data_IF_397696288010
#
_entry.id   IF_397696288010
#
_cell.length_a   1.000
_cell.length_b   1.000
_cell.length_c   1.000
_cell.angle_alpha   90.00
_cell.angle_beta   90.00
_cell.angle_gamma   90.00
#
_symmetry.space_group_name_H-M   'P 1'
#
loop_
_entity.id
_entity.type
_entity.pdbx_description
1 polymer ?
#
# COMPACT_ATOMS: atom_id res chain seq x y z
N UNK A 1 14.69 57.19 -10.46
CA UNK A 1 15.45 56.62 -9.88
C UNK A 1 15.31 55.01 -9.97
N UNK A 2 16.37 53.90 -10.18
CA UNK A 2 16.16 52.81 -10.78
C UNK A 2 16.00 51.80 -9.25
N UNK A 3 15.34 51.14 -9.49
CA UNK A 3 15.01 50.37 -8.62
C UNK A 3 15.50 49.17 -8.07
N UNK A 4 16.42 48.93 -8.70
CA UNK A 4 17.33 47.62 -8.08
C UNK A 4 19.13 48.23 -7.30
N UNK A 5 19.52 49.32 -8.42
CA UNK A 5 20.78 50.16 -7.54
C UNK A 5 20.82 50.95 -6.90
N UNK A 6 19.13 51.62 -6.82
CA UNK A 6 18.92 53.24 -6.21
C UNK A 6 19.71 54.22 -7.12
N UNK A 7 20.41 54.52 -8.00
CA UNK A 7 20.70 55.50 -8.56
C UNK A 7 19.88 56.11 -9.97
N UNK A 8 20.20 57.42 -10.16
CA UNK A 8 19.09 57.89 -11.16
C UNK A 8 19.69 56.94 -12.37
N UNK A 9 18.65 57.27 -13.27
CA UNK A 9 18.47 56.87 -14.93
C UNK A 9 19.33 57.61 -15.23
N UNK A 10 20.30 57.49 -16.26
CA UNK A 10 20.66 58.52 -16.94
C UNK A 10 19.91 58.66 -18.13
N UNK A 11 20.44 59.42 -19.36
CA UNK A 11 19.98 59.35 -20.78
C UNK A 11 20.61 58.01 -21.28
N UNK A 12 19.48 57.67 -21.46
CA UNK A 12 20.32 55.76 -22.02
C UNK A 12 18.80 54.96 -21.79
N UNK A 13 19.01 53.95 -22.38
CA UNK A 13 17.63 52.28 -22.33
C UNK A 13 17.77 52.29 -20.61
N UNK A 14 16.40 52.19 -20.49
CA UNK A 14 16.19 51.98 -19.41
C UNK A 14 14.65 51.21 -19.52
N UNK A 15 14.39 50.03 -18.14
CA UNK A 15 12.71 49.00 -18.68
C UNK A 15 12.35 49.67 -17.26
N UNK A 16 10.93 50.33 -18.09
CA UNK A 16 9.54 49.94 -16.87
C UNK A 16 8.69 49.07 -16.37
N UNK A 17 8.79 48.46 -15.49
CA UNK A 17 8.13 47.45 -15.02
C UNK A 17 8.17 47.24 -13.57
N UNK A 18 6.45 46.75 -12.99
CA UNK A 18 6.48 46.42 -11.14
C UNK A 18 6.26 47.61 -11.25
N UNK A 19 5.58 48.59 -11.94
CA UNK A 19 4.96 50.06 -11.13
C UNK A 19 6.41 51.05 -10.83
N UNK A 20 7.95 50.57 -11.62
CA UNK A 20 9.46 51.04 -11.44
C UNK A 20 9.78 51.17 -13.05
N UNK A 21 10.95 51.82 -12.66
CA UNK A 21 11.58 51.82 -13.52
C UNK A 21 13.69 51.24 -13.09
N UNK A 22 13.94 50.53 -14.63
CA UNK A 22 14.99 49.94 -13.63
C UNK A 22 16.32 49.92 -15.19
N UNK A 23 17.56 50.09 -14.59
CA UNK A 23 18.69 49.90 -15.53
C UNK A 23 18.53 48.44 -16.19
N UNK A 24 18.72 47.69 -17.05
CA UNK A 24 18.54 46.83 -17.80
C UNK A 24 19.82 45.57 -17.19
N UNK A 25 20.94 46.25 -16.69
CA UNK A 25 21.80 45.61 -16.02
C UNK A 25 21.11 45.69 -14.41
N UNK A 26 20.22 46.10 -14.10
CA UNK A 26 19.77 45.78 -12.86
C UNK A 26 18.46 44.76 -12.45
N UNK A 27 17.56 44.76 -13.44
CA UNK A 27 16.76 44.22 -13.84
C UNK A 27 16.60 42.55 -14.19
N UNK A 28 17.18 41.86 -12.28
CA UNK A 28 18.05 40.61 -13.00
C UNK A 28 17.28 39.22 -12.55
N UNK A 29 16.90 38.39 -12.93
CA UNK A 29 16.64 36.90 -12.93
C UNK A 29 17.00 36.86 -10.92
N UNK A 30 16.60 36.27 -10.26
CA UNK A 30 16.59 36.05 -8.41
C UNK A 30 17.41 34.98 -8.81
N UNK A 31 16.75 33.84 -9.78
CA UNK A 31 17.56 31.78 -9.57
C UNK A 31 18.88 32.14 -10.05
N UNK A 32 19.25 33.42 -11.30
CA UNK A 32 20.48 33.02 -12.23
C UNK A 32 21.29 33.92 -11.99
N UNK A 33 20.99 35.33 -11.49
CA UNK A 33 21.44 36.59 -11.53
C UNK A 33 22.33 37.57 -12.47
N UNK A 34 21.15 36.93 -13.91
CA UNK A 34 21.58 37.37 -14.67
C UNK A 34 20.46 38.70 -15.68
N UNK A 35 21.10 39.59 -16.04
CA UNK A 35 19.52 40.34 -16.36
C UNK A 35 18.75 39.54 -17.54
N UNK A 36 17.53 40.43 -16.92
CA UNK A 36 16.39 39.83 -18.21
C UNK A 36 16.06 40.66 -19.15
N UNK A 37 16.47 40.65 -20.15
CA UNK A 37 16.24 41.19 -21.67
C UNK A 37 14.95 40.84 -22.24
N UNK A 38 14.35 39.43 -22.24
CA UNK A 38 13.57 39.34 -22.86
C UNK A 38 12.07 40.26 -22.59
N UNK A 39 11.17 40.11 -23.55
CA UNK A 39 9.69 40.94 -23.42
C UNK A 39 8.75 40.31 -22.27
N UNK A 40 9.09 38.84 -22.24
CA UNK A 40 8.23 38.54 -21.34
C UNK A 40 8.81 37.62 -20.76
N UNK A 41 8.33 38.04 -18.97
CA UNK A 41 9.13 37.14 -17.71
C UNK A 41 8.07 36.69 -17.13
N UNK A 42 8.45 35.86 -16.07
CA UNK A 42 7.62 35.52 -14.84
C UNK A 42 7.90 36.36 -13.53
N UNK A 43 6.77 36.10 -12.59
CA UNK A 43 7.06 36.76 -11.04
C UNK A 43 6.59 35.78 -10.19
N UNK A 44 7.08 35.99 -9.46
CA UNK A 44 7.11 34.51 -7.56
C UNK A 44 7.64 35.58 -6.78
N UNK A 45 6.38 35.77 -6.02
CA UNK A 45 6.87 36.48 -4.12
C UNK A 45 7.54 38.12 -4.65
N UNK A 46 6.56 38.92 -5.69
CA UNK A 46 7.46 40.02 -5.88
C UNK A 46 9.03 40.28 -6.74
N UNK A 47 9.99 38.78 -7.27
CA UNK A 47 11.02 38.40 -7.74
C UNK A 47 10.43 38.10 -8.72
N UNK A 48 11.39 38.63 -10.06
CA UNK A 48 11.34 38.59 -11.66
C UNK A 48 12.42 37.42 -11.95
N UNK A 49 12.07 36.32 -12.64
CA UNK A 49 12.58 35.41 -13.32
C UNK A 49 12.52 35.00 -14.58
N UNK A 50 13.26 34.65 -15.50
CA UNK A 50 13.69 33.99 -17.11
C UNK A 50 12.19 33.15 -16.96
N UNK A 51 11.57 33.05 -17.82
CA UNK A 51 10.60 32.25 -17.88
C UNK A 51 10.79 30.78 -17.85
N UNK A 52 12.41 30.53 -18.71
CA UNK A 52 12.65 29.20 -18.09
C UNK A 52 13.07 28.96 -16.81
N UNK A 53 13.58 30.06 -16.25
CA UNK A 53 14.12 29.79 -14.39
C UNK A 53 13.22 29.60 -13.62
N UNK A 54 12.21 30.38 -13.82
CA UNK A 54 10.98 29.97 -12.85
C UNK A 54 10.22 28.83 -13.40
N UNK A 55 10.34 28.10 -14.89
CA UNK A 55 9.52 26.83 -14.71
C UNK A 55 10.34 25.95 -14.36
N UNK A 56 11.63 25.68 -14.17
CA UNK A 56 12.72 25.05 -13.65
C UNK A 56 12.73 24.93 -12.51
N UNK A 57 12.21 25.78 -11.89
CA UNK A 57 12.03 26.10 -10.40
C UNK A 57 10.52 25.69 -9.71
N UNK A 58 9.14 26.11 -10.88
CA UNK A 58 8.17 26.17 -9.92
C UNK A 58 7.35 25.17 -10.84
N UNK A 59 7.74 24.68 -11.97
CA UNK A 59 6.96 24.24 -13.01
C UNK A 59 7.26 22.53 -12.03
N UNK A 60 5.71 21.96 -11.85
CA UNK A 60 5.77 20.78 -11.33
C UNK A 60 6.12 19.60 -12.44
N UNK A 61 7.06 18.88 -11.82
CA UNK A 61 7.28 17.21 -12.83
C UNK A 61 6.59 16.53 -12.65
N UNK A 62 6.13 15.17 -13.60
CA UNK A 62 5.27 14.09 -13.70
C UNK A 62 6.88 13.27 -13.25
N UNK A 63 5.46 12.51 -11.90
CA UNK A 63 6.51 11.64 -11.46
C UNK A 63 6.46 10.44 -12.24
N UNK A 64 6.05 9.88 -13.23
CA UNK A 64 5.70 8.99 -14.34
C UNK A 64 6.97 9.52 -15.30
N UNK A 65 6.60 10.14 -16.43
CA UNK A 65 7.25 10.86 -17.58
C UNK A 65 8.38 11.22 -17.16
N UNK A 66 8.91 12.08 -15.93
CA UNK A 66 9.85 13.36 -15.72
C UNK A 66 9.86 14.13 -16.20
N UNK A 67 9.03 14.47 -17.23
CA UNK A 67 8.88 15.85 -17.65
C UNK A 67 8.08 16.88 -16.65
N UNK A 68 7.88 18.06 -17.75
CA UNK A 68 7.63 19.18 -17.02
C UNK A 68 5.79 18.68 -17.60
N UNK A 69 4.76 19.00 -16.14
CA UNK A 69 3.46 18.49 -16.74
C UNK A 69 3.02 19.53 -17.76
N UNK A 70 1.74 19.18 -18.53
CA UNK A 70 1.60 20.35 -19.67
C UNK A 70 0.21 21.13 -18.98
N UNK A 71 0.66 22.61 -19.52
CA UNK A 71 -0.92 23.07 -19.33
C UNK A 71 -1.31 23.21 -20.23
N UNK A 72 -2.97 23.14 -19.83
CA UNK A 72 -4.32 22.83 -20.47
C UNK A 72 -4.24 23.73 -21.74
N UNK A 73 -5.42 24.01 -22.25
CA UNK A 73 -6.38 24.55 -23.24
C UNK A 73 -6.02 26.34 -22.39
N UNK A 74 -6.70 26.75 -20.93
CA UNK A 74 -6.80 27.30 -20.53
C UNK A 74 -5.23 27.85 -19.57
N UNK A 75 -4.31 27.30 -20.05
CA UNK A 75 -3.16 28.13 -19.51
C UNK A 75 -2.48 27.71 -18.13
N UNK A 76 -3.71 26.89 -17.61
CA UNK A 76 -3.31 26.47 -16.51
C UNK A 76 -2.39 25.00 -16.33
N UNK A 77 -1.99 24.67 -15.50
CA UNK A 77 -1.13 23.32 -14.75
C UNK A 77 -2.60 22.49 -14.12
N UNK A 78 -2.72 21.62 -14.81
CA UNK A 78 -3.67 20.31 -13.81
C UNK A 78 -2.96 19.22 -14.37
N UNK A 79 -2.85 18.39 -13.16
CA UNK A 79 -2.08 17.19 -12.61
C UNK A 79 -3.14 15.98 -11.83
N UNK A 80 -2.76 14.60 -11.69
CA UNK A 80 -3.41 13.62 -11.04
C UNK A 80 -2.30 13.38 -10.16
N UNK A 81 -2.97 12.74 -8.73
CA UNK A 81 -2.39 12.70 -7.60
C UNK A 81 -3.04 11.49 -6.72
N UNK A 82 -1.82 10.45 -6.34
CA UNK A 82 -2.20 9.23 -6.38
C UNK A 82 -2.57 9.70 -4.63
N UNK A 83 -3.99 8.97 -4.26
CA UNK A 83 -4.08 9.69 -2.77
C UNK A 83 -3.34 9.54 -1.80
N UNK A 84 -2.77 8.63 -1.30
CA UNK A 84 -2.15 8.09 -0.25
C UNK A 84 -0.75 8.91 -0.59
N UNK A 85 0.12 8.05 -1.82
CA UNK A 85 1.45 8.51 -1.98
C UNK A 85 1.93 9.33 -2.71
N UNK A 86 0.96 10.33 -2.74
CA UNK A 86 1.01 11.86 -2.90
C UNK A 86 1.77 11.84 -4.91
N UNK A 87 1.58 10.50 -5.23
CA UNK A 87 2.69 10.38 -6.49
C UNK A 87 1.78 11.46 -7.85
N UNK A 88 2.71 12.58 -7.92
CA UNK A 88 2.19 13.42 -9.07
C UNK A 88 2.15 13.24 -10.62
N UNK A 89 0.98 12.95 -11.00
CA UNK A 89 1.30 12.68 -12.73
C UNK A 89 0.64 13.62 -13.93
N UNK A 90 0.68 13.13 -14.97
CA UNK A 90 0.54 13.84 -15.80
C UNK A 90 -0.95 13.28 -16.26
N UNK A 91 -2.41 13.90 -16.43
CA UNK A 91 -3.82 13.13 -16.52
C UNK A 91 -3.80 12.71 -17.92
N UNK A 92 -2.75 12.45 -18.62
CA UNK A 92 -3.10 11.15 -19.64
C UNK A 92 -2.50 10.16 -19.49
N UNK A 93 -1.42 9.94 -18.29
CA UNK A 93 -1.19 8.61 -17.66
C UNK A 93 -2.38 7.82 -17.00
N UNK A 94 -3.52 8.15 -17.15
CA UNK A 94 -5.08 8.00 -16.88
C UNK A 94 -5.26 6.95 -17.60
N UNK A 95 -5.31 7.06 -19.40
CA UNK A 95 -5.63 6.60 -20.30
C UNK A 95 -4.63 5.84 -21.12
N UNK A 96 -3.49 6.03 -20.87
CA UNK A 96 -2.40 5.76 -22.12
C UNK A 96 -1.85 4.35 -21.84
N UNK A 97 -2.37 3.64 -21.02
CA UNK A 97 -2.15 2.25 -20.61
C UNK A 97 -0.76 2.23 -19.47
N UNK A 98 -0.16 3.30 -18.99
CA UNK A 98 1.00 3.36 -18.21
C UNK A 98 0.53 2.21 -16.91
N UNK A 99 1.28 1.17 -16.75
CA UNK A 99 0.56 0.21 -15.86
C UNK A 99 1.10 0.80 -14.31
N UNK A 100 0.32 0.16 -13.27
CA UNK A 100 0.26 0.16 -11.19
C UNK A 100 0.40 -0.79 -11.23
N UNK A 101 1.41 -0.87 -10.21
CA UNK A 101 1.83 -1.72 -9.52
C UNK A 101 0.59 -2.47 -8.34
N UNK A 102 0.25 -3.69 -8.36
CA UNK A 102 -0.94 -4.28 -8.12
C UNK A 102 -0.84 -4.39 -6.15
N UNK A 103 -0.11 -3.82 -5.60
CA UNK A 103 0.29 -4.08 -4.55
C UNK A 103 0.47 -2.52 -3.91
N UNK A 104 0.70 -1.18 -4.53
CA UNK A 104 0.96 -0.25 -3.82
C UNK A 104 0.16 0.80 -4.72
N UNK A 105 -0.36 0.42 -5.93
CA UNK A 105 -1.38 1.37 -6.83
C UNK A 105 -0.30 2.40 -7.42
N UNK A 106 1.18 2.57 -7.37
CA UNK A 106 1.52 4.07 -8.17
C UNK A 106 1.63 3.40 -9.65
N UNK A 107 1.64 4.46 -10.37
CA UNK A 107 2.04 4.21 -11.49
C UNK A 107 3.73 3.82 -11.69
N UNK A 108 4.21 3.08 -13.04
CA UNK A 108 5.34 2.89 -13.49
C UNK A 108 6.02 3.89 -13.81
N UNK A 109 7.13 4.38 -13.48
CA UNK A 109 7.79 5.15 -14.21
C UNK A 109 8.67 5.42 -15.27
N UNK A 110 8.65 6.00 -16.38
CA UNK A 110 8.94 6.10 -17.56
C UNK A 110 11.12 5.32 -17.66
N UNK A 111 11.28 5.57 -16.59
CA UNK A 111 13.18 5.58 -16.13
C UNK A 111 13.26 4.38 -15.40
N UNK A 112 12.13 3.20 -14.69
CA UNK A 112 12.34 2.40 -14.11
C UNK A 112 11.25 1.82 -14.56
N UNK A 113 11.34 0.23 -14.84
CA UNK A 113 10.76 -0.79 -15.23
C UNK A 113 10.21 -1.94 -13.80
N UNK A 114 8.87 -2.30 -13.75
CA UNK A 114 8.35 -2.84 -13.10
C UNK A 114 8.62 -4.37 -13.22
N UNK A 115 8.33 -5.15 -12.55
CA UNK A 115 8.19 -6.46 -12.51
C UNK A 115 7.17 -6.89 -12.94
N UNK A 116 6.93 -8.38 -14.54
CA UNK A 116 5.78 -8.38 -14.80
C UNK A 116 5.34 -9.91 -13.93
N UNK A 117 4.48 -9.89 -13.19
CA UNK A 117 4.05 -11.32 -12.79
C UNK A 117 3.49 -12.43 -14.06
N UNK A 118 3.53 -13.57 -13.68
CA UNK A 118 2.58 -14.71 -14.75
C UNK A 118 1.68 -14.39 -15.32
N UNK A 119 0.69 -13.61 -14.45
CA UNK A 119 -0.86 -13.70 -14.63
C UNK A 119 -0.68 -11.91 -15.08
N UNK A 120 0.04 -11.57 -15.68
CA UNK A 120 0.32 -9.88 -16.14
C UNK A 120 0.11 -8.60 -15.30
N UNK A 121 0.27 -9.24 -14.01
CA UNK A 121 0.19 -8.16 -12.95
C UNK A 121 1.63 -7.37 -12.96
N UNK A 122 1.88 -6.13 -12.70
CA UNK A 122 2.97 -5.55 -12.31
C UNK A 122 3.24 -4.98 -11.00
N UNK A 123 4.18 -5.34 -10.44
CA UNK A 123 5.11 -5.28 -8.97
C UNK A 123 6.41 -3.74 -8.98
N UNK A 124 6.05 -3.04 -8.21
CA UNK A 124 7.14 -2.24 -8.37
C UNK A 124 8.52 -3.16 -7.36
N UNK A 125 9.43 -2.42 -7.85
CA UNK A 125 10.43 -3.08 -7.39
C UNK A 125 10.91 -2.69 -5.44
N UNK A 126 10.27 -1.75 -5.12
CA UNK A 126 10.19 -1.76 -3.76
C UNK A 126 9.05 -2.50 -2.86
N UNK A 127 7.86 -2.74 -3.93
CA UNK A 127 6.80 -3.90 -3.26
C UNK A 127 7.54 -5.38 -3.41
N UNK A 128 8.60 -5.72 -4.24
CA UNK A 128 9.11 -6.89 -4.59
C UNK A 128 10.03 -7.11 -3.74
N UNK A 129 10.77 -5.96 -2.73
CA UNK A 129 11.40 -6.54 -1.68
C UNK A 129 10.85 -7.10 -1.32
N UNK A 130 9.82 -7.12 -0.26
CA UNK A 130 9.00 -7.84 0.62
C UNK A 130 8.17 -9.09 -0.11
N UNK A 131 8.02 -8.91 -1.41
CA UNK A 131 7.02 -9.55 -1.82
C UNK A 131 7.60 -11.55 -1.59
N UNK A 132 6.03 -12.36 -1.33
CA UNK A 132 6.09 -13.74 -0.89
C UNK A 132 5.52 -14.25 -2.02
N UNK A 133 6.93 -15.06 -2.21
CA UNK A 133 7.18 -15.23 -3.97
C UNK A 133 6.34 -17.22 -3.75
N UNK A 134 6.80 -18.06 -2.57
CA UNK A 134 6.11 -19.63 -2.62
C UNK A 134 5.89 -19.57 -1.05
N UNK A 135 5.55 -20.93 -1.24
CA UNK A 135 4.88 -21.68 -0.04
C UNK A 135 5.90 -21.45 1.53
N UNK A 136 7.22 -21.63 1.07
CA UNK A 136 8.45 -21.52 1.98
C UNK A 136 8.61 -20.04 2.73
N UNK A 137 8.60 -19.39 2.06
CA UNK A 137 8.56 -17.75 2.27
C UNK A 137 7.65 -17.19 3.45
N UNK A 138 6.23 -18.00 3.03
CA UNK A 138 5.06 -17.57 3.41
C UNK A 138 4.51 -18.27 5.28
N UNK A 139 5.53 -19.16 5.13
CA UNK A 139 5.62 -20.15 6.35
C UNK A 139 5.94 -19.23 8.13
N UNK A 140 6.52 -18.72 7.82
CA UNK A 140 7.25 -17.72 8.89
C UNK A 140 5.96 -16.70 9.12
N UNK A 141 5.35 -15.70 8.71
CA UNK A 141 4.37 -14.93 8.31
C UNK A 141 3.45 -16.37 9.29
N UNK A 142 2.35 -17.24 8.54
CA UNK A 142 1.60 -17.62 9.14
C UNK A 142 1.69 -18.08 10.57
N UNK A 143 2.70 -18.27 11.25
CA UNK A 143 3.46 -18.50 12.29
C UNK A 143 3.06 -17.15 13.26
N UNK A 144 3.52 -16.05 12.88
CA UNK A 144 3.27 -14.75 13.31
C UNK A 144 1.51 -14.52 13.28
N UNK A 145 0.90 -15.16 12.13
CA UNK A 145 -0.90 -14.60 12.16
C UNK A 145 -1.17 -15.93 13.73
N UNK A 146 -0.69 -17.10 13.67
CA UNK A 146 -1.20 -17.97 14.30
C UNK A 146 -0.93 -17.44 16.00
N UNK A 147 0.38 -16.62 16.28
CA UNK A 147 0.84 -15.91 17.60
C UNK A 147 0.10 -15.30 18.24
N UNK A 148 -0.53 -14.32 16.81
CA UNK A 148 -1.25 -13.14 16.74
C UNK A 148 -2.69 -13.14 17.38
N UNK A 149 -3.28 -14.46 17.06
CA UNK A 149 -4.68 -14.83 17.07
C UNK A 149 -4.08 -15.51 18.45
N UNK A 150 -3.29 -16.31 18.74
CA UNK A 150 -2.78 -16.78 20.50
C UNK A 150 -3.13 -15.72 21.49
N UNK A 151 -2.60 -14.98 21.34
CA UNK A 151 -2.29 -13.16 21.80
C UNK A 151 -3.32 -12.62 21.85
N UNK A 152 -4.88 -12.95 21.56
CA UNK A 152 -5.98 -12.39 21.20
C UNK A 152 -7.28 -13.20 21.98
N UNK A 153 -6.44 -14.71 22.51
CA UNK A 153 -7.38 -15.61 23.27
C UNK A 153 -8.19 -16.42 22.05
N UNK A 154 -7.55 -16.44 21.20
CA UNK A 154 -8.39 -16.76 19.85
C UNK A 154 -7.47 -18.30 18.73
N UNK A 155 -6.85 -18.77 20.03
CA UNK A 155 -6.35 -19.83 19.05
C UNK A 155 -7.19 -20.54 18.16
N UNK A 156 -6.35 -20.87 16.92
CA UNK A 156 -7.14 -21.85 16.02
C UNK A 156 -5.69 -23.67 16.18
N UNK A 157 -7.13 -24.08 16.82
CA UNK A 157 -6.50 -25.77 17.37
C UNK A 157 -5.97 -26.70 15.79
N UNK A 158 -6.84 -25.91 14.83
CA UNK A 158 -6.23 -26.55 13.51
C UNK A 158 -5.76 -26.37 12.73
N UNK A 159 -4.66 -27.11 12.43
CA UNK A 159 -3.56 -27.17 11.36
C UNK A 159 -4.35 -27.12 9.83
N UNK A 160 -4.38 -25.61 9.39
CA UNK A 160 -5.06 -25.34 8.55
C UNK A 160 -3.96 -24.98 7.14
N UNK A 161 -3.57 -26.30 5.70
CA UNK A 161 -2.97 -25.56 4.79
C UNK A 161 -3.27 -24.40 4.43
N UNK A 162 -1.72 -24.02 4.18
CA UNK A 162 -1.78 -22.45 3.74
C UNK A 162 -1.22 -22.49 1.96
N UNK A 163 -1.83 -21.87 1.43
CA UNK A 163 -0.97 -22.62 -0.13
C UNK A 163 -1.13 -21.20 -0.77
N UNK A 164 -0.14 -20.89 -1.51
CA UNK A 164 0.18 -19.64 -2.51
C UNK A 164 -0.22 -20.27 -3.74
N UNK A 165 -1.17 -19.32 -4.51
CA UNK A 165 -1.95 -19.64 -5.44
C UNK A 165 -1.69 -18.57 -6.69
N UNK A 166 -1.66 -19.37 -7.97
CA UNK A 166 -1.99 -18.53 -9.12
C UNK A 166 -3.70 -17.29 -9.16
N UNK A 167 -4.14 -16.57 -9.91
CA UNK A 167 -4.71 -15.80 -10.19
C UNK A 167 -5.85 -17.15 -10.53
N UNK A 168 -5.84 -17.34 -11.88
CA UNK A 168 -6.74 -18.34 -12.12
C UNK A 168 -6.95 -19.59 -11.23
N UNK A 169 -5.86 -20.09 -10.49
CA UNK A 169 -6.25 -21.12 -9.16
C UNK A 169 -7.10 -20.16 -8.49
N UNK A 170 -7.22 -19.36 -7.84
CA UNK A 170 -7.70 -18.88 -7.01
C UNK A 170 -9.13 -18.23 -7.43
N UNK A 171 -9.47 -18.05 -8.87
CA UNK A 171 -10.33 -17.85 -9.43
C UNK A 171 -11.39 -19.31 -9.72
N UNK A 172 -10.79 -20.39 -9.86
CA UNK A 172 -11.23 -21.70 -9.90
C UNK A 172 -11.97 -22.09 -8.98
N UNK A 173 -11.12 -22.14 -7.46
CA UNK A 173 -11.43 -22.20 -6.33
C UNK A 173 -12.67 -21.69 -5.86
N UNK A 174 -13.10 -20.31 -5.77
CA UNK A 174 -13.83 -19.54 -5.85
C UNK A 174 -15.08 -20.06 -5.97
N UNK A 175 -14.94 -20.78 -7.38
CA UNK A 175 -16.05 -21.12 -8.64
C UNK A 175 -16.55 -22.43 -8.06
N UNK A 176 -15.89 -23.04 -7.04
CA UNK A 176 -15.92 -24.18 -6.58
C UNK A 176 -16.72 -24.37 -4.73
N UNK A 177 -16.63 -23.24 -4.38
CA UNK A 177 -17.38 -23.02 -3.05
C UNK A 177 -18.79 -22.00 -2.99
N UNK A 178 -19.13 -23.22 -2.27
CA UNK A 178 -20.77 -22.67 -1.91
C UNK A 178 -21.28 -21.74 -0.79
N UNK A 179 -20.18 -21.39 -0.16
CA UNK A 179 -20.31 -20.15 0.78
C UNK A 179 -19.62 -19.56 0.47
N UNK A 180 -19.34 -18.60 0.12
CA UNK A 180 -18.89 -17.18 -0.64
C UNK A 180 -19.44 -16.18 -0.94
N UNK A 181 -19.34 -14.79 -0.66
CA UNK A 181 -19.79 -13.61 -0.83
C UNK A 181 -18.61 -12.88 -1.93
N UNK A 182 -19.47 -13.36 -3.37
CA UNK A 182 -18.76 -12.15 -4.36
C UNK A 182 -18.41 -11.25 -4.84
N UNK A 183 -17.94 -10.23 -4.43
CA UNK A 183 -17.44 -8.76 -4.59
C UNK A 183 -16.41 -7.61 -4.38
N UNK A 184 -15.12 -8.24 -4.93
CA UNK A 184 -13.83 -7.39 -5.15
C UNK A 184 -13.72 -7.85 -6.79
N UNK A 185 -13.45 -6.78 -7.09
CA UNK A 185 -12.95 -6.56 -8.40
C UNK A 185 -11.72 -7.72 -8.64
N UNK A 186 -10.81 -7.81 -7.82
CA UNK A 186 -9.70 -9.05 -7.65
C UNK A 186 -9.55 -9.81 -6.56
N UNK A 187 -9.80 -10.99 -6.30
CA UNK A 187 -10.12 -11.49 -4.81
C UNK A 187 -8.46 -11.93 -4.76
N UNK A 188 -7.58 -11.98 -3.38
CA UNK A 188 -6.61 -11.89 -3.50
C UNK A 188 -6.17 -13.00 -2.07
N UNK A 189 -7.29 -13.26 -1.39
CA UNK A 189 -7.15 -14.59 -0.58
C UNK A 189 -8.76 -15.38 -0.13
N UNK A 190 -8.72 -16.68 0.11
CA UNK A 190 -9.82 -17.26 0.38
C UNK A 190 -9.72 -18.92 1.05
N UNK A 191 -10.52 -18.06 1.70
CA UNK A 191 -10.59 -19.61 3.17
C UNK A 191 -11.70 -20.54 2.35
N UNK A 192 -11.18 -22.00 2.35
CA UNK A 192 -11.76 -23.06 1.97
C UNK A 192 -12.59 -23.56 2.70
N UNK A 193 -13.99 -24.60 2.01
CA UNK A 193 -14.23 -25.53 2.98
C UNK A 193 -14.44 -26.98 2.51
N UNK A 194 -14.37 -26.76 1.47
CA UNK A 194 -14.96 -27.68 0.26
C UNK A 194 -13.89 -28.78 -0.29
N UNK A 195 -13.55 -30.03 -1.15
CA UNK A 195 -12.99 -30.52 -1.53
C UNK A 195 -12.65 -30.31 -2.87
N UNK A 196 -11.18 -30.05 -3.06
CA UNK A 196 -11.03 -29.56 -4.28
C UNK A 196 -9.21 -29.90 -4.52
N UNK A 197 -9.18 -29.41 -5.72
CA UNK A 197 -7.68 -29.35 -6.14
C UNK A 197 -7.29 -28.25 -6.68
N UNK A 198 -5.90 -27.86 -5.82
CA UNK A 198 -5.48 -26.16 -6.30
C UNK A 198 -4.33 -26.57 -6.47
N UNK A 199 -4.31 -25.78 -7.88
CA UNK A 199 -2.65 -25.54 -8.11
C UNK A 199 -1.45 -25.00 -7.20
N UNK A 200 -0.84 -25.26 -6.59
CA UNK A 200 0.18 -23.83 -5.67
C UNK A 200 1.24 -24.29 -5.91
N UNK A 201 2.26 -22.89 -5.87
CA UNK A 201 3.53 -22.36 -5.97
C UNK A 201 4.80 -23.11 -5.02
N UNK A 202 5.58 -24.05 -6.05
CA UNK A 202 6.42 -24.91 -5.10
C UNK A 202 7.74 -24.23 -4.59
N UNK A 203 8.02 -23.21 -5.57
CA UNK A 203 9.34 -22.64 -5.43
C UNK A 203 8.99 -21.31 -6.23
N UNK A 204 9.94 -19.96 -5.33
CA UNK A 204 10.14 -18.56 -5.76
C UNK A 204 10.21 -18.77 -7.65
N UNK A 205 9.85 -18.05 -8.32
CA UNK A 205 10.28 -17.96 -9.84
C UNK A 205 11.27 -17.69 -10.19
N UNK A 206 12.05 -17.51 -11.18
CA UNK A 206 12.65 -17.59 -11.63
C UNK A 206 12.84 -15.63 -12.36
N UNK A 207 13.33 -14.80 -12.20
CA UNK A 207 13.09 -13.60 -12.83
C UNK A 207 14.10 -13.70 -14.14
N UNK A 208 13.77 -13.52 -15.49
CA UNK A 208 14.47 -13.58 -16.31
C UNK A 208 14.70 -11.96 -16.98
N UNK A 209 15.40 -11.61 -18.02
CA UNK A 209 15.63 -10.76 -18.53
C UNK A 209 14.00 -9.88 -18.84
N UNK A 210 14.40 -8.22 -18.67
CA UNK A 210 13.62 -7.70 -18.97
C UNK A 210 12.26 -7.62 -17.76
N UNK A 211 12.70 -7.67 -16.74
CA UNK A 211 12.08 -8.10 -15.27
C UNK A 211 10.84 -9.07 -15.56
N UNK A 212 10.57 -9.59 -16.63
CA UNK A 212 9.63 -10.73 -16.51
C UNK A 212 9.97 -12.33 -15.70
N UNK A 213 8.93 -12.73 -15.66
CA UNK A 213 9.18 -14.42 -15.08
C UNK A 213 9.17 -15.50 -16.14
N UNK A 214 9.80 -16.22 -16.05
CA UNK A 214 10.48 -17.04 -16.96
C UNK A 214 10.11 -18.78 -16.64
N UNK A 215 10.20 -18.71 -15.23
CA UNK A 215 10.05 -20.03 -14.89
C UNK A 215 9.13 -20.42 -13.49
N UNK A 216 8.09 -20.47 -13.89
CA UNK A 216 7.25 -20.84 -12.55
C UNK A 216 7.20 -22.59 -12.11
N UNK A 217 6.95 -22.59 -10.93
CA UNK A 217 6.84 -24.28 -10.87
C UNK A 217 5.55 -24.56 -9.71
N UNK A 218 4.06 -24.82 -10.18
CA UNK A 218 3.77 -25.84 -9.65
C UNK A 218 3.19 -27.25 -9.81
N UNK A 219 2.32 -26.85 -8.22
CA UNK A 219 1.82 -29.03 -8.60
C UNK A 219 0.43 -28.53 -7.84
N UNK A 220 -0.29 -29.63 -7.92
CA UNK A 220 -1.61 -30.13 -8.15
C UNK A 220 -1.40 -30.17 -6.38
N UNK A 221 -2.19 -29.79 -5.50
CA UNK A 221 -2.46 -29.76 -4.24
C UNK A 221 -3.89 -30.15 -3.91
N UNK A 222 -4.29 -31.98 -3.12
CA UNK A 222 -5.83 -32.25 -3.14
C UNK A 222 -5.76 -32.08 -1.42
N UNK A 223 -6.67 -31.05 -1.47
CA UNK A 223 -7.43 -30.79 0.03
C UNK A 223 -8.42 -31.64 0.06
N UNK A 224 -9.03 -32.46 1.40
CA UNK A 224 -9.52 -33.51 1.79
C UNK A 224 -10.24 -33.12 2.87
N UNK A 225 -11.72 -33.31 2.57
CA UNK A 225 -12.53 -32.23 4.02
C UNK A 225 -12.90 -33.17 5.06
N UNK A 226 -11.13 -33.16 6.08
CA UNK A 226 -11.40 -33.52 7.34
C UNK A 226 -11.95 -32.95 8.51
N UNK A 227 -12.40 -31.46 7.95
CA UNK A 227 -12.65 -30.39 9.18
C UNK A 227 -13.69 -29.55 8.16
N UNK A 228 -14.30 -28.37 8.61
CA UNK A 228 -15.04 -27.45 8.54
C UNK A 228 -14.13 -25.91 7.49
N UNK A 229 -12.72 -26.15 7.76
CA UNK A 229 -12.17 -25.46 6.80
C UNK A 229 -11.11 -25.98 6.18
N UNK A 230 -10.69 -26.30 5.22
CA UNK A 230 -10.03 -27.44 4.24
C UNK A 230 -8.22 -26.36 3.68
N UNK A 231 -8.34 -25.24 3.27
CA UNK A 231 -7.16 -24.32 3.63
C UNK A 231 -7.65 -22.97 3.70
N UNK A 232 -6.59 -22.18 3.30
CA UNK A 232 -6.35 -20.86 3.02
C UNK A 232 -5.65 -20.61 1.65
N UNK A 233 -5.83 -20.19 0.59
CA UNK A 233 -5.34 -19.77 -0.43
C UNK A 233 -5.13 -18.40 -0.16
N UNK A 234 -3.69 -17.95 -0.51
CA UNK A 234 -3.63 -16.32 -0.83
C UNK A 234 -2.73 -16.12 -2.14
N UNK A 235 -3.24 -14.93 -2.68
CA UNK A 235 -2.24 -14.81 -4.33
C UNK A 235 -0.66 -14.50 -4.20
N UNK A 236 -0.20 -15.12 -4.86
CA UNK A 236 1.28 -14.86 -4.71
C UNK A 236 1.88 -14.01 -5.55
N UNK A 237 3.17 -13.21 -4.50
CA UNK A 237 3.29 -12.30 -5.11
C UNK A 237 3.16 -10.80 -4.74
N UNK A 238 2.59 -10.81 -3.43
CA UNK A 238 2.19 -10.03 -2.49
C UNK A 238 3.18 -9.88 -1.17
N UNK A 239 3.51 -8.11 -1.24
CA UNK A 239 4.28 -7.68 0.05
C UNK A 239 3.82 -8.15 0.99
N UNK A 240 4.88 -8.57 2.16
CA UNK A 240 4.40 -9.21 3.47
C UNK A 240 3.27 -8.68 4.12
N UNK A 241 3.53 -7.50 4.41
CA UNK A 241 2.31 -6.71 4.93
C UNK A 241 0.64 -7.11 4.38
N UNK A 242 0.81 -6.94 3.13
CA UNK A 242 -0.48 -6.73 2.26
C UNK A 242 -0.89 -8.41 2.33
N UNK A 243 0.63 -9.26 1.94
CA UNK A 243 -0.44 -11.11 2.30
C UNK A 243 -0.27 -11.33 4.14
N UNK A 244 0.34 -10.52 4.97
CA UNK A 244 -0.12 -10.44 6.06
C UNK A 244 -1.79 -10.16 6.32
N UNK A 245 -2.42 -8.97 5.82
CA UNK A 245 -3.35 -8.55 6.28
C UNK A 245 -4.68 -9.45 5.74
N UNK A 246 -4.27 -10.11 4.39
CA UNK A 246 -4.71 -10.81 3.87
C UNK A 246 -5.28 -12.03 4.71
N UNK A 247 -4.11 -12.76 5.34
CA UNK A 247 -4.25 -13.96 5.92
C UNK A 247 -4.95 -14.00 7.10
N UNK A 248 -4.93 -12.31 8.23
CA UNK A 248 -5.27 -12.54 8.87
C UNK A 248 -6.92 -12.53 9.15
N UNK A 249 -7.45 -11.61 7.48
CA UNK A 249 -9.15 -11.75 7.13
C UNK A 249 -9.41 -12.97 7.64
N UNK A 250 -8.67 -13.65 6.34
CA UNK A 250 -8.76 -15.09 5.91
C UNK A 250 -9.03 -16.29 7.23
N UNK A 251 -8.08 -16.01 8.43
CA UNK A 251 -7.70 -16.64 9.38
C UNK A 251 -9.30 -16.14 10.20
N UNK A 252 -9.38 -14.90 10.59
CA UNK A 252 -10.82 -14.56 10.76
C UNK A 252 -11.80 -15.59 10.85
N UNK A 253 -12.38 -15.76 8.64
CA UNK A 253 -13.65 -16.62 8.59
C UNK A 253 -12.87 -17.63 8.89
N UNK A 254 -11.44 -18.47 8.74
CA UNK A 254 -11.72 -19.53 9.40
C UNK A 254 -11.48 -20.19 10.93
N UNK A 255 -12.01 -18.77 11.91
CA UNK A 255 -11.70 -18.87 13.30
C UNK A 255 -13.21 -19.04 13.43
N UNK A 256 -13.88 -18.16 12.70
CA UNK A 256 -15.48 -17.82 12.78
C UNK A 256 -15.95 -19.17 12.44
N UNK A 257 -16.11 -19.84 11.64
CA UNK A 257 -16.24 -21.23 11.17
C UNK A 257 -16.49 -22.39 12.32
N UNK A 258 -14.74 -22.26 12.58
CA UNK A 258 -14.59 -23.11 13.84
C UNK A 258 -15.26 -23.30 14.93
N UNK A 259 -15.26 -22.20 15.26
CA UNK A 259 -16.17 -21.57 16.59
C UNK A 259 -18.17 -21.75 16.34
N UNK A 260 -18.50 -22.21 15.45
CA UNK A 260 -19.65 -22.40 15.00
C UNK A 260 -20.54 -21.21 15.03
N UNK A 261 -19.96 -19.88 14.39
CA UNK A 261 -20.76 -18.94 14.12
C UNK A 261 -21.24 -19.37 12.38
N UNK A 262 -22.74 -19.14 12.29
CA UNK A 262 -23.82 -19.95 11.13
C UNK A 262 -24.22 -18.60 10.75
N UNK A 263 -24.39 -18.31 9.50
CA UNK A 263 -25.28 -17.38 8.85
C UNK A 263 -25.18 -16.11 9.22
N UNK A 264 -24.01 -15.37 9.24
CA UNK A 264 -23.69 -14.07 9.89
C UNK A 264 -24.24 -13.53 8.38
N UNK A 265 -24.93 -12.23 8.44
CA UNK A 265 -24.62 -11.32 7.49
C UNK A 265 -23.68 -11.22 6.62
N UNK A 266 -23.30 -10.35 5.50
CA UNK A 266 -21.94 -9.96 5.00
C UNK A 266 -21.08 -9.20 5.45
N UNK A 267 -22.12 -7.88 6.18
CA UNK A 267 -21.74 -6.93 6.67
C UNK A 267 -20.79 -6.99 7.83
N UNK A 268 -21.35 -8.56 8.62
CA UNK A 268 -21.05 -8.59 10.09
C UNK A 268 -19.71 -9.50 9.81
N UNK A 269 -19.69 -10.39 9.16
CA UNK A 269 -18.64 -11.59 8.47
C UNK A 269 -17.34 -10.57 8.15
N UNK A 270 -17.91 -9.86 7.26
CA UNK A 270 -17.00 -9.11 5.94
C UNK A 270 -16.06 -7.75 7.24
N UNK A 271 -16.63 -7.42 7.85
CA UNK A 271 -16.88 -6.45 8.73
C UNK A 271 -15.85 -6.90 10.18
N UNK A 272 -15.99 -7.94 10.53
CA UNK A 272 -15.20 -8.50 11.41
C UNK A 272 -13.88 -9.07 10.96
N UNK A 273 -14.02 -9.69 10.09
CA UNK A 273 -12.99 -10.09 9.36
C UNK A 273 -11.56 -9.00 8.83
N UNK A 274 -12.17 -7.65 8.69
CA UNK A 274 -11.60 -6.16 8.36
C UNK A 274 -10.63 -5.89 9.35
N UNK A 275 -11.66 -6.24 10.57
CA UNK A 275 -11.02 -5.40 12.08
C UNK A 275 -10.26 -5.80 11.92
N UNK A 276 -9.81 -7.69 11.91
CA UNK A 276 -8.67 -8.62 12.64
C UNK A 276 -7.48 -8.27 11.58
N UNK A 277 -7.34 -8.36 9.98
CA UNK A 277 -6.86 -7.36 9.46
C UNK A 277 -5.90 -6.06 9.60
N UNK A 278 -7.27 -5.18 10.29
CA UNK A 278 -6.69 -3.70 10.68
C UNK A 278 -5.68 -3.59 12.10
N UNK A 279 -5.77 -4.68 13.20
CA UNK A 279 -5.31 -4.60 14.15
C UNK A 279 -3.93 -5.58 14.14
N UNK A 280 -3.89 -6.18 13.04
CA UNK A 280 -2.45 -6.99 12.59
C UNK A 280 -1.61 -6.28 12.18
N UNK A 281 -2.35 -5.22 10.66
CA UNK A 281 -1.24 -4.04 10.16
C UNK A 281 -0.94 -2.99 11.48
N UNK A 282 -1.74 -2.76 12.39
CA UNK A 282 -1.29 -1.74 13.52
C UNK A 282 -0.45 -2.12 14.44
N UNK A 283 -0.43 -3.67 14.49
CA UNK A 283 0.08 -4.31 15.33
C UNK A 283 1.79 -3.72 15.06
N UNK A 284 1.55 -4.75 13.39
CA UNK A 284 3.01 -4.52 12.45
C UNK A 284 3.50 -3.34 12.48
N UNK A 285 2.98 -2.26 12.27
CA UNK A 285 3.13 -1.03 12.22
C UNK A 285 3.73 -0.40 13.51
N UNK A 286 3.19 -0.32 14.66
CA UNK A 286 3.15 0.04 15.79
C UNK A 286 4.78 -0.72 16.25
N UNK A 287 5.16 -1.45 16.56
CA UNK A 287 6.02 -2.75 16.83
C UNK A 287 7.72 -2.37 16.22
N UNK A 288 7.24 -1.77 14.56
CA UNK A 288 8.47 -1.31 14.19
C UNK A 288 8.49 0.15 14.60
N UNK A 289 8.08 0.83 15.63
CA UNK A 289 8.40 2.41 15.99
C UNK A 289 9.01 2.67 16.96
N UNK A 290 9.15 1.30 18.07
CA UNK A 290 9.59 1.39 19.03
C UNK A 290 11.47 0.78 18.53
N UNK A 291 12.00 0.93 17.84
CA UNK A 291 13.46 0.43 17.61
C UNK A 291 13.99 1.83 17.14
N UNK A 292 13.50 3.27 17.24
CA UNK A 292 14.70 3.68 16.90
C UNK A 292 14.97 5.23 18.32
N UNK A 293 14.68 4.70 19.14
CA UNK A 293 15.03 5.68 20.66
C UNK A 293 15.50 5.34 21.33
N UNK A 294 16.94 4.43 21.45
CA UNK A 294 17.96 4.51 22.30
C UNK A 294 19.49 4.80 21.98
N UNK A 295 19.85 5.67 22.05
CA UNK A 295 21.26 6.05 21.66
C UNK A 295 21.44 7.05 22.57
N UNK A 296 22.70 6.75 23.16
CA UNK A 296 23.38 7.26 24.58
C UNK A 296 22.41 7.58 25.80
N UNK A 297 23.09 6.31 26.66
CA UNK A 297 23.98 6.54 27.66
C UNK A 297 24.44 5.37 28.38
N UNK A 298 25.76 4.94 28.66
CA UNK A 298 26.16 3.78 28.86
C UNK A 298 25.68 3.59 30.49
N UNK A 299 25.80 2.56 30.91
CA UNK A 299 25.73 1.97 32.60
C UNK A 299 26.14 -0.13 32.37
N UNK A 300 26.48 -0.39 33.27
CA UNK A 300 26.70 -2.10 33.33
C UNK A 300 25.90 -2.46 34.59
N UNK A 301 24.90 -3.36 34.13
CA UNK A 301 24.69 -4.15 35.08
C UNK A 301 24.01 -5.47 34.44
N UNK A 302 24.72 -6.68 34.26
CA UNK A 302 23.68 -8.15 34.24
C UNK A 302 22.91 -8.33 35.03
N UNK A 303 21.72 -8.96 34.83
CA UNK A 303 20.59 -9.43 35.52
C UNK A 303 19.70 -10.40 34.24
N UNK A 304 19.89 -12.28 34.26
CA UNK A 304 19.43 -13.21 33.42
C UNK A 304 17.67 -13.14 33.75
N UNK A 305 17.17 -13.23 33.05
CA UNK A 305 16.33 -14.38 32.71
C UNK A 305 14.81 -14.15 31.81
N UNK A 306 14.04 -15.24 31.18
CA UNK A 306 13.37 -15.48 29.68
C UNK A 306 13.96 -15.00 28.75
N UNK A 307 14.23 -16.39 27.70
CA UNK A 307 14.07 -15.95 26.39
C UNK A 307 12.74 -16.55 26.00
N UNK A 308 12.06 -15.64 25.49
CA UNK A 308 11.56 -15.45 24.48
C UNK A 308 11.68 -15.40 23.56
N UNK A 309 11.84 -16.42 22.29
CA UNK A 309 12.89 -16.57 21.12
C UNK A 309 11.59 -15.77 20.43
N UNK A 310 11.76 -14.22 20.13
CA UNK A 310 11.01 -13.55 19.24
C UNK A 310 11.86 -13.61 18.06
N UNK A 311 11.53 -14.10 17.28
CA UNK A 311 12.22 -14.27 15.59
C UNK A 311 12.19 -12.61 15.44
N UNK A 312 13.84 -12.42 15.36
CA UNK A 312 14.10 -10.87 14.93
C UNK A 312 14.14 -10.83 13.98
N UNK A 313 13.21 -9.63 14.22
CA UNK A 313 12.55 -9.02 12.54
C UNK A 313 13.62 -8.29 12.54
N UNK A 314 13.73 -7.78 11.32
CA UNK A 314 14.89 -7.40 11.20
C UNK A 314 14.43 -5.55 10.61
N UNK A 315 15.25 -5.02 10.97
CA UNK A 315 14.47 -3.54 10.64
C UNK A 315 14.21 -3.20 9.35
N UNK A 316 12.20 -2.73 9.33
CA UNK A 316 11.47 -2.99 8.48
C UNK A 316 11.88 -1.12 7.66
N UNK A 317 12.24 -1.32 6.38
CA UNK A 317 12.37 -0.47 5.67
C UNK A 317 11.17 0.87 6.04
N UNK A 318 11.67 2.32 5.62
CA UNK A 318 10.15 3.21 5.85
C UNK A 318 9.33 2.61 4.41
N UNK A 319 9.72 2.68 3.28
CA UNK A 319 8.48 2.10 2.19
C UNK A 319 7.72 1.15 3.13
N UNK A 320 8.17 0.08 3.71
CA UNK A 320 7.64 -0.63 3.91
C UNK A 320 6.35 -0.35 5.09
N UNK A 321 6.79 0.09 6.25
CA UNK A 321 6.19 0.69 6.87
C UNK A 321 4.67 2.00 6.46
N UNK A 322 5.42 2.66 5.13
CA UNK A 322 4.23 3.29 4.25
C UNK A 322 3.63 2.75 3.42
N UNK A 323 3.92 1.17 3.44
CA UNK A 323 3.00 0.50 2.39
C UNK A 323 2.06 -0.65 3.27
N UNK A 324 2.46 -0.22 4.60
CA UNK A 324 1.57 -0.79 6.01
C UNK A 324 0.17 0.24 6.04
N UNK A 325 0.57 1.41 6.61
CA UNK A 325 -0.32 2.51 6.14
C UNK A 325 -1.05 2.35 5.08
N UNK A 326 -0.38 2.51 3.64
CA UNK A 326 -1.24 2.48 2.70
C UNK A 326 -2.67 1.09 2.61
N UNK A 327 -2.38 0.08 3.07
CA UNK A 327 -2.98 -0.70 2.98
C UNK A 327 -4.07 -0.97 4.62
N UNK A 328 -3.59 -0.51 5.50
CA UNK A 328 -4.76 0.18 6.70
C UNK A 328 -5.76 1.61 6.27
N UNK A 329 -4.89 2.42 5.17
CA UNK A 329 -5.87 3.46 5.03
C UNK A 329 -6.87 2.90 3.89
N UNK A 330 -6.47 1.80 3.21
CA UNK A 330 -7.78 0.99 2.29
C UNK A 330 -8.52 0.24 3.13
N UNK A 331 -8.47 -0.33 4.02
CA UNK A 331 -9.42 -1.01 4.61
C UNK A 331 -10.19 0.36 5.51
N UNK A 332 -9.92 1.19 6.20
CA UNK A 332 -10.42 2.08 6.81
C UNK A 332 -11.52 3.28 5.25
N UNK A 333 -10.68 3.38 4.41
CA UNK A 333 -11.12 4.00 3.08
C UNK A 333 -12.20 3.29 2.42
N UNK A 334 -12.12 2.38 2.38
CA UNK A 334 -13.45 1.28 1.84
C UNK A 334 -14.91 1.75 1.93
N UNK A 335 -15.42 2.22 0.06
CA UNK A 335 -16.96 2.35 0.31
C UNK A 335 -17.68 1.18 0.32
N UNK A 336 -17.40 0.54 0.33
CA UNK A 336 -18.47 -1.17 0.09
C UNK A 336 -19.10 -1.10 1.26
N UNK A 337 -20.45 -1.61 1.32
CA UNK A 337 -21.32 -2.37 2.17
C UNK A 337 -20.58 -3.11 3.01
N UNK A 338 -20.09 -4.09 2.41
CA UNK A 338 -19.98 -5.39 3.72
C UNK A 338 -18.53 -5.28 3.86
N UNK A 339 -17.39 -4.75 3.50
CA UNK A 339 -15.92 -4.83 3.72
C UNK A 339 -15.78 -3.41 4.59
N UNK A 340 -16.67 -1.67 4.05
CA UNK A 340 -16.24 -0.97 4.28
C UNK A 340 -17.09 -0.68 5.07
N UNK A 341 -18.22 -0.23 5.42
CA UNK A 341 -19.57 -0.32 5.86
C UNK A 341 -19.21 -1.28 7.37
N UNK A 342 -18.86 -2.70 6.94
CA UNK A 342 -18.96 -3.84 7.78
C UNK A 342 -17.89 -3.09 8.81
N UNK A 343 -16.49 -2.86 8.60
CA UNK A 343 -15.21 -2.44 9.53
C UNK A 343 -15.77 -1.15 10.28
N UNK A 344 -16.16 -0.06 9.55
CA UNK A 344 -16.57 0.92 10.25
C UNK A 344 -17.64 0.75 11.21
N UNK A 345 -18.75 -0.29 11.35
CA UNK A 345 -19.72 -0.36 12.32
C UNK A 345 -18.83 -1.74 13.15
N UNK A 346 -17.85 -2.41 12.90
CA UNK A 346 -17.25 -4.10 13.62
C UNK A 346 -16.09 -2.86 14.84
N UNK A 347 -15.25 -2.11 13.94
CA UNK A 347 -14.10 -1.54 14.52
C UNK A 347 -14.98 -0.39 15.60
N UNK A 348 -15.90 0.23 15.41
CA UNK A 348 -16.59 0.92 16.46
C UNK A 348 -16.86 -0.12 18.01
N UNK A 349 -17.29 -0.81 17.37
CA UNK A 349 -18.07 -2.26 18.75
C UNK A 349 -16.62 -2.93 19.71
N UNK A 350 -15.79 -2.75 18.56
CA UNK A 350 -14.72 -3.69 19.14
C UNK A 350 -13.71 -2.24 20.31
N UNK A 351 -13.56 -1.59 19.27
CA UNK A 351 -13.06 -0.20 20.08
C UNK A 351 -14.29 0.05 21.94
N UNK A 352 -15.39 0.34 21.43
CA UNK A 352 -16.26 0.64 22.61
C UNK A 352 -16.40 -0.78 23.82
N UNK A 353 -16.19 -2.05 23.23
CA UNK A 353 -16.85 -2.81 24.12
C UNK A 353 -15.49 -3.81 24.29
N UNK A 354 -13.97 -4.19 23.39
CA UNK A 354 -13.57 -4.59 23.13
C UNK A 354 -14.27 -6.19 22.39
N UNK A 355 -12.95 -6.61 21.63
CA UNK A 355 -13.29 -7.95 20.88
C UNK A 355 -13.66 -8.38 21.29
N UNK A 356 -13.60 -9.50 22.73
CA UNK A 356 -14.28 -10.56 23.06
C UNK A 356 -15.86 -10.58 23.32
N UNK A 357 -15.90 -9.26 24.06
CA UNK A 357 -17.26 -8.95 24.32
C UNK A 357 -18.08 -8.53 22.59
N UNK A 358 -17.70 -8.09 21.96
CA UNK A 358 -18.05 -8.55 20.33
C UNK A 358 -18.28 -9.04 19.54
N UNK A 359 -17.50 -10.48 19.91
CA UNK A 359 -17.54 -11.67 19.22
C UNK A 359 -18.59 -12.47 20.21
N UNK A 360 -18.92 -12.09 21.31
CA UNK A 360 -19.42 -13.15 22.00
C UNK A 360 -21.29 -12.64 22.00
N UNK A 361 -21.36 -11.15 21.67
CA UNK A 361 -22.51 -10.80 21.39
C UNK A 361 -22.94 -10.85 20.02
N UNK A 362 -22.04 -11.17 18.67
CA UNK A 362 -22.53 -11.62 17.10
C UNK A 362 -22.93 -13.08 17.30
N UNK A 363 -21.95 -13.78 18.26
CA UNK A 363 -22.41 -15.38 18.52
C UNK A 363 -24.10 -15.32 18.83
N UNK A 364 -24.48 -14.53 19.75
CA UNK A 364 -25.68 -14.42 20.45
C UNK A 364 -26.36 -13.87 19.14
N UNK A 365 -26.43 -12.79 18.61
CA UNK A 365 -27.05 -11.98 18.28
C UNK A 365 -27.03 -11.95 16.65
N UNK A 366 -25.90 -12.10 16.35
CA UNK A 366 -25.38 -12.40 14.49
C UNK A 366 -25.66 -10.62 13.92
N UNK A 367 -25.50 -9.83 14.73
CA UNK A 367 -25.28 -8.34 14.23
C UNK A 367 -24.31 -7.78 15.27
N UNK A 368 -23.58 -6.78 15.02
CA UNK A 368 -22.13 -6.14 16.02
C UNK A 368 -23.19 -5.16 16.71
N UNK A 369 -22.40 -5.01 18.62
CA UNK A 369 -23.36 -4.53 19.14
C UNK A 369 -23.38 -3.08 19.06
N UNK A 370 -24.66 -1.99 19.66
CA UNK A 370 -24.62 -0.61 19.25
C UNK A 370 -24.14 0.24 20.47
#
# INVERSE_FOLDING_TARGET
ICAGCKTPIGPGRFLSCMDSVWHPDCFRCDACDKPISDYEFSMHEDHPYHKNCYRELYHPKCDVCKDFIPTNNNGLIEYRAHPFWMQKYCPSHEDDETPRCCSCERLEPKDVKYITLDDGRKLCLECLNSAIMDNDECQPLYIDIQEFYEGLNMKVEQQIPLLLVERQALNEAMEGEKVGHHHLPETRGLCLSEEQIVRTILKRPVIGPGNTIIEMMTRPHRLVRRCEVTAILILFGLPRLLTGSILAHEMMHAWLRLKGFRALSPEVEEGICQVLAHMWLESEITSGSSATTITHTASTSASTSSSSVSSKKGPKSDFEKKLGEFCKNQIETDTSAAYGDGFRVGNKAVTKYGLRATLDHIKLTGSFPY
#
